data_IF_287960705147
#
_entry.id   IF_287960705147
#
_cell.length_a   1.000
_cell.length_b   1.000
_cell.length_c   1.000
_cell.angle_alpha   90.00
_cell.angle_beta   90.00
_cell.angle_gamma   90.00
#
_symmetry.space_group_name_H-M   'P 1'
#
loop_
_entity.id
_entity.type
_entity.pdbx_description
1 polymer ?
#
# COMPACT_ATOMS: atom_id res chain seq x y z
N UNK A 1 11.86 -9.94 -13.57
CA UNK A 1 12.49 -8.60 -12.47
C UNK A 1 11.26 -7.48 -12.79
N UNK A 2 10.30 -7.59 -14.23
CA UNK A 2 9.64 -6.37 -14.64
C UNK A 2 8.39 -6.60 -13.85
N UNK A 3 7.97 -7.49 -13.34
CA UNK A 3 6.53 -7.46 -12.48
C UNK A 3 6.55 -6.10 -11.26
N UNK A 4 7.90 -6.32 -10.66
CA UNK A 4 8.05 -5.52 -9.25
C UNK A 4 8.47 -3.99 -9.63
N UNK A 5 8.98 -3.85 -10.94
CA UNK A 5 8.77 -2.27 -11.33
C UNK A 5 7.92 -1.98 -11.92
N UNK A 6 6.69 -2.69 -12.75
CA UNK A 6 5.37 -2.48 -13.12
C UNK A 6 4.59 -2.13 -12.09
N UNK A 7 4.78 -2.79 -10.53
CA UNK A 7 3.49 -1.92 -9.37
C UNK A 7 4.24 -0.89 -8.66
N UNK A 8 5.26 -1.17 -8.49
CA UNK A 8 5.98 0.23 -7.53
C UNK A 8 5.64 1.67 -8.75
N UNK A 9 5.78 1.26 -10.00
CA UNK A 9 5.39 1.85 -11.07
C UNK A 9 3.69 2.18 -11.41
N UNK A 10 2.67 1.60 -11.54
CA UNK A 10 1.40 1.96 -10.88
C UNK A 10 1.19 1.81 -9.51
N UNK A 11 1.45 1.45 -8.16
CA UNK A 11 1.15 2.45 -7.09
C UNK A 11 1.54 3.82 -6.86
N UNK A 12 2.70 4.40 -7.77
CA UNK A 12 3.04 5.81 -8.15
C UNK A 12 2.26 6.04 -9.06
N UNK A 13 1.88 5.86 -10.02
CA UNK A 13 0.62 6.10 -11.25
C UNK A 13 -0.67 6.48 -10.22
N UNK A 14 -1.21 5.56 -9.64
CA UNK A 14 -2.90 5.40 -8.98
C UNK A 14 -2.32 6.60 -7.90
N UNK A 15 -1.38 6.49 -6.91
CA UNK A 15 -1.43 7.76 -5.90
C UNK A 15 -1.08 9.35 -6.62
N UNK A 16 -0.60 9.63 -7.83
CA UNK A 16 -0.57 10.81 -8.47
C UNK A 16 -1.83 10.61 -9.61
N UNK A 17 -2.25 10.30 -9.72
CA UNK A 17 -3.99 10.26 -10.50
C UNK A 17 -4.86 10.26 -9.38
N UNK A 18 -4.62 10.51 -8.28
CA UNK A 18 -5.90 11.15 -6.97
C UNK A 18 -5.61 12.41 -6.91
N UNK A 19 -6.51 13.46 -6.29
CA UNK A 19 -6.68 14.51 -7.01
C UNK A 19 -5.79 15.25 -5.34
N UNK A 20 -4.97 16.02 -6.00
CA UNK A 20 -3.96 16.63 -4.47
C UNK A 20 -4.68 17.09 -3.68
N UNK A 21 -4.41 17.40 -2.25
CA UNK A 21 -5.16 18.31 -1.47
C UNK A 21 -4.71 19.64 -1.90
N UNK A 22 -5.40 20.49 -2.58
CA UNK A 22 -4.81 21.87 -2.53
C UNK A 22 -3.96 22.23 -1.33
N UNK A 23 -2.49 22.47 -1.14
CA UNK A 23 -1.55 22.98 -0.22
C UNK A 23 -2.16 24.90 0.06
N UNK A 24 -2.94 24.32 1.08
CA UNK A 24 -3.32 26.31 1.53
C UNK A 24 -2.87 26.68 1.89
N UNK A 25 -1.67 27.79 1.71
CA UNK A 25 -0.99 28.79 2.07
C UNK A 25 -1.38 29.52 3.19
N UNK A 26 -0.76 30.11 4.11
CA UNK A 26 -0.69 31.50 4.66
C UNK A 26 -1.69 31.33 6.23
N UNK A 27 -0.74 30.70 7.10
CA UNK A 27 -0.57 31.52 8.46
C UNK A 27 0.10 30.98 9.46
N UNK A 28 0.88 32.01 10.17
CA UNK A 28 1.74 31.50 11.39
C UNK A 28 1.84 30.46 12.73
N UNK A 29 2.49 29.82 13.56
CA UNK A 29 2.65 29.32 14.51
C UNK A 29 2.83 31.02 15.90
N UNK A 30 1.99 30.37 16.82
CA UNK A 30 2.70 30.52 17.95
C UNK A 30 2.04 29.63 18.93
N UNK A 31 2.64 28.69 19.76
CA UNK A 31 2.73 28.13 21.40
C UNK A 31 1.73 28.43 22.35
N UNK A 32 0.68 27.49 22.61
CA UNK A 32 -0.25 27.81 23.82
C UNK A 32 -1.38 28.09 23.47
N UNK A 33 -2.52 27.37 23.37
CA UNK A 33 -3.72 26.81 24.02
C UNK A 33 -4.86 25.86 23.58
N UNK A 34 -5.32 25.38 24.69
CA UNK A 34 -6.34 24.22 24.66
C UNK A 34 -7.48 24.75 23.84
N UNK A 35 -8.03 23.53 23.22
CA UNK A 35 -9.36 22.90 23.29
C UNK A 35 -10.86 23.83 23.06
N UNK A 36 -11.19 23.46 21.78
CA UNK A 36 -12.93 23.29 21.89
C UNK A 36 -13.02 22.44 20.48
N UNK A 37 -13.53 21.38 21.15
CA UNK A 37 -14.46 20.02 20.58
C UNK A 37 -15.35 20.63 19.31
N UNK A 38 -15.41 19.78 17.91
CA UNK A 38 -16.85 19.24 17.78
C UNK A 38 -16.81 19.70 16.31
N UNK A 39 -17.06 18.77 14.95
CA UNK A 39 -17.28 18.27 14.32
C UNK A 39 -16.24 18.52 12.78
N UNK A 40 -15.16 18.78 12.75
CA UNK A 40 -14.28 18.79 11.60
C UNK A 40 -12.74 17.35 12.28
N UNK A 41 -13.31 16.82 12.91
CA UNK A 41 -11.97 16.53 13.77
C UNK A 41 -12.23 14.41 12.83
N UNK A 42 -13.06 14.35 12.41
CA UNK A 42 -13.07 12.43 12.26
C UNK A 42 -12.31 12.85 10.83
N UNK A 43 -13.08 13.52 9.69
CA UNK A 43 -12.20 13.44 8.22
C UNK A 43 -10.65 13.60 8.53
N UNK A 44 -10.07 14.36 9.38
CA UNK A 44 -8.35 14.67 9.21
C UNK A 44 -7.87 13.15 10.52
N UNK A 45 -8.28 12.93 11.26
CA UNK A 45 -8.14 11.93 11.97
C UNK A 45 -7.86 10.86 10.90
N UNK A 46 -9.12 9.92 10.07
CA UNK A 46 -9.00 9.06 9.40
C UNK A 46 -7.98 9.47 8.26
N UNK A 47 -8.13 10.75 7.63
CA UNK A 47 -7.08 11.08 6.55
C UNK A 47 -5.33 10.65 7.05
N UNK A 48 -5.04 11.08 8.71
CA UNK A 48 -4.15 11.33 8.92
C UNK A 48 -3.77 9.55 9.33
N UNK A 49 -4.59 8.41 9.91
CA UNK A 49 -4.44 6.79 10.30
C UNK A 49 -4.07 6.81 8.79
N UNK A 50 -4.69 6.82 7.54
CA UNK A 50 -4.66 6.44 6.51
C UNK A 50 -2.65 6.30 5.93
N UNK A 51 -2.57 7.98 6.29
CA UNK A 51 -1.15 8.29 5.75
C UNK A 51 -0.05 7.26 6.74
N UNK A 52 -0.77 7.16 7.98
CA UNK A 52 0.49 6.53 9.24
C UNK A 52 0.75 5.50 8.47
N UNK A 53 -0.93 4.64 8.31
CA UNK A 53 -0.59 3.23 7.60
C UNK A 53 -0.09 3.05 6.34
N UNK A 54 0.38 3.98 5.57
CA UNK A 54 0.89 3.85 3.91
C UNK A 54 2.66 4.41 4.53
N UNK A 55 2.67 5.20 5.61
CA UNK A 55 4.20 5.13 5.80
C UNK A 55 4.82 3.91 6.56
N UNK A 56 3.83 3.10 7.28
CA UNK A 56 4.82 2.17 7.72
C UNK A 56 4.63 1.02 6.98
N UNK A 57 3.67 0.88 6.32
CA UNK A 57 4.04 -0.16 4.57
C UNK A 57 4.96 0.55 3.96
N UNK A 58 4.97 1.42 3.33
CA UNK A 58 6.76 1.93 2.98
C UNK A 58 7.77 1.74 3.70
N UNK A 59 7.92 1.95 4.94
CA UNK A 59 8.66 2.03 5.47
C UNK A 59 8.78 0.53 6.19
N UNK A 60 8.59 -0.23 7.40
CA UNK A 60 9.08 -1.59 7.93
C UNK A 60 8.15 -2.61 6.77
N UNK A 61 7.42 -2.56 6.13
CA UNK A 61 6.90 -3.74 5.71
C UNK A 61 7.28 -4.03 4.33
N UNK A 62 7.77 -3.12 3.52
CA UNK A 62 7.96 -3.09 2.52
C UNK A 62 10.04 -3.07 2.87
N UNK A 63 10.78 -2.89 3.68
CA UNK A 63 11.88 -3.45 4.23
C UNK A 63 11.76 -4.86 4.32
N UNK A 64 11.29 -5.67 5.12
CA UNK A 64 11.04 -7.11 5.22
C UNK A 64 10.12 -7.95 4.02
N UNK A 65 9.79 -7.51 3.30
CA UNK A 65 9.20 -7.66 1.87
C UNK A 65 10.25 -8.04 0.87
N UNK A 66 11.14 -7.39 0.44
CA UNK A 66 12.22 -6.80 -0.20
C UNK A 66 13.44 -8.18 0.37
N UNK A 67 13.52 -8.02 1.42
CA UNK A 67 14.36 -9.45 1.81
C UNK A 67 13.58 -10.82 2.34
N UNK A 68 12.35 -11.21 1.98
CA UNK A 68 11.72 -11.92 2.29
C UNK A 68 11.66 -12.82 0.70
N UNK A 69 11.34 -11.48 -0.45
CA UNK A 69 11.37 -12.18 -1.79
C UNK A 69 13.01 -12.50 -2.45
N UNK A 70 14.00 -10.97 -1.73
CA UNK A 70 15.36 -11.42 -2.71
C UNK A 70 16.41 -11.82 -1.85
N UNK A 71 16.43 -12.74 -0.63
CA UNK A 71 17.08 -12.81 0.82
C UNK A 71 18.74 -12.68 0.45
N UNK A 72 18.97 -13.40 -1.10
CA UNK A 72 20.22 -13.14 -1.33
C UNK A 72 20.91 -12.05 -2.36
N UNK A 73 20.01 -11.08 -2.61
CA UNK A 73 20.34 -9.43 -2.42
C UNK A 73 20.82 -9.07 -1.07
N UNK A 74 20.73 -9.71 0.08
CA UNK A 74 21.01 -9.10 0.86
C UNK A 74 22.22 -9.68 2.17
N UNK A 75 22.69 -11.00 1.53
CA UNK A 75 23.53 -11.50 1.86
C UNK A 75 22.98 -12.67 3.04
N UNK A 76 21.58 -12.62 3.14
CA UNK A 76 20.32 -13.47 4.03
C UNK A 76 20.20 -14.99 3.47
N UNK A 77 20.66 -15.69 4.29
CA UNK A 77 20.55 -17.47 4.29
C UNK A 77 18.93 -18.18 3.73
N UNK A 78 18.01 -16.78 3.91
CA UNK A 78 16.52 -17.50 3.41
C UNK A 78 15.66 -16.16 4.16
N UNK A 79 14.66 -16.12 3.38
CA UNK A 79 13.69 -14.80 3.91
C UNK A 79 12.58 -15.07 4.88
N UNK A 80 12.77 -16.41 5.37
CA UNK A 80 11.70 -16.77 6.76
C UNK A 80 11.46 -15.43 7.76
N UNK A 81 12.53 -15.35 8.65
CA UNK A 81 12.19 -14.67 9.13
C UNK A 81 11.99 -13.21 8.71
N UNK A 82 12.22 -12.59 7.44
CA UNK A 82 11.58 -10.88 7.51
C UNK A 82 10.56 -11.53 6.88
N UNK A 83 9.86 -12.51 6.69
CA UNK A 83 8.48 -13.30 6.73
C UNK A 83 7.52 -13.09 7.99
N UNK A 84 8.58 -13.85 8.59
CA UNK A 84 7.31 -13.82 10.09
C UNK A 84 7.63 -12.13 11.06
N UNK A 85 8.00 -11.14 10.51
CA UNK A 85 8.59 -9.41 10.63
C UNK A 85 7.46 -9.39 10.12
N UNK A 86 7.50 -8.80 8.78
CA UNK A 86 6.14 -8.51 7.82
C UNK A 86 5.28 -8.85 8.21
N UNK A 87 5.09 -10.30 8.90
CA UNK A 87 3.84 -10.69 9.79
C UNK A 87 2.90 -9.78 11.01
N UNK A 88 3.30 -9.77 11.59
CA UNK A 88 3.01 -8.48 12.32
C UNK A 88 2.15 -7.16 11.58
N UNK A 89 2.55 -6.80 10.54
CA UNK A 89 1.86 -5.63 10.04
C UNK A 89 0.79 -6.61 9.30
N UNK A 90 0.85 -7.75 8.92
CA UNK A 90 -0.20 -8.06 8.11
C UNK A 90 -1.64 -8.41 9.04
N UNK A 91 -1.38 -8.96 10.33
CA UNK A 91 -1.91 -9.22 11.36
C UNK A 91 -2.49 -7.65 11.95
N UNK A 92 -2.37 -6.83 12.02
CA UNK A 92 -2.78 -5.17 12.21
C UNK A 92 -3.97 -5.33 10.94
N UNK A 93 -3.52 -5.12 9.59
CA UNK A 93 -4.30 -5.38 8.50
C UNK A 93 -5.73 -5.69 8.87
N UNK A 94 -5.43 -7.37 9.08
CA UNK A 94 -6.55 -8.75 9.27
C UNK A 94 -7.27 -7.78 9.92
N UNK A 95 -6.72 -7.61 11.57
CA UNK A 95 -7.72 -6.71 12.43
C UNK A 95 -8.66 -5.63 12.01
N UNK A 96 -7.81 -4.94 11.23
CA UNK A 96 -8.55 -3.22 10.66
C UNK A 96 -9.71 -3.74 9.91
N UNK A 97 -9.42 -5.06 8.81
CA UNK A 97 -10.21 -5.14 7.89
C UNK A 97 -11.47 -6.09 8.89
N UNK A 98 -11.25 -6.99 9.69
CA UNK A 98 -12.21 -7.82 10.40
C UNK A 98 -13.72 -6.83 11.11
N UNK A 99 -12.78 -5.51 11.50
CA UNK A 99 -13.34 -4.28 12.47
C UNK A 99 -14.21 -3.66 11.09
N UNK A 100 -13.89 -2.96 9.66
CA UNK A 100 -14.09 -1.99 9.20
C UNK A 100 -14.77 -2.48 7.97
N UNK A 101 -13.89 -3.54 7.13
CA UNK A 101 -14.47 -4.18 6.28
C UNK A 101 -13.19 -3.16 4.93
N UNK A 102 -12.35 -2.29 5.32
CA UNK A 102 -11.68 -1.82 4.32
C UNK A 102 -10.43 -1.07 5.63
N UNK A 103 -9.58 -0.91 5.00
CA UNK A 103 -8.33 0.39 6.03
C UNK A 103 -8.32 1.23 6.70
N UNK A 104 -9.16 1.76 5.85
CA UNK A 104 -9.27 3.45 6.02
C UNK A 104 -11.02 3.20 6.85
N UNK A 105 -11.57 2.35 6.91
CA UNK A 105 -12.72 2.78 7.38
C UNK A 105 -13.84 1.59 6.53
N UNK A 106 -15.62 2.29 6.26
CA UNK A 106 -16.35 1.12 5.35
C UNK A 106 -16.55 1.34 4.09
N UNK A 107 -15.30 1.89 3.54
CA UNK A 107 -15.32 1.85 2.30
C UNK A 107 -14.01 2.06 1.72
N UNK A 108 -13.80 1.36 0.55
CA UNK A 108 -12.11 1.41 0.23
C UNK A 108 -11.82 2.91 -0.16
N UNK A 109 -10.63 3.21 0.50
CA UNK A 109 -9.88 4.53 0.43
C UNK A 109 -8.54 4.51 -0.17
N UNK A 110 -7.82 5.44 -0.15
CA UNK A 110 -6.10 5.80 -0.25
C UNK A 110 -5.47 4.89 0.47
N UNK A 111 -5.52 4.07 2.08
CA UNK A 111 -4.99 3.44 2.39
C UNK A 111 -5.23 1.11 1.13
N UNK A 112 -5.96 1.09 1.13
CA UNK A 112 -6.07 0.40 0.71
C UNK A 112 -5.72 0.19 -0.64
N UNK A 113 -5.80 1.33 -1.64
CA UNK A 113 -5.25 1.42 -3.07
C UNK A 113 -3.37 1.17 -2.51
N UNK A 114 -2.80 1.99 -1.90
CA UNK A 114 -1.29 1.81 -1.53
C UNK A 114 -0.87 0.74 -1.07
N UNK A 115 -2.06 0.05 0.01
CA UNK A 115 -1.24 -1.18 0.28
C UNK A 115 -1.70 -2.54 -0.29
N UNK A 116 -2.42 -2.78 -1.40
CA UNK A 116 -3.15 -3.84 -1.46
C UNK A 116 -1.78 -4.40 -2.60
N UNK A 117 -1.18 -3.73 -3.72
CA UNK A 117 0.27 -4.10 -4.38
C UNK A 117 0.90 -4.96 -3.42
N UNK A 118 1.53 -4.14 -2.23
CA UNK A 118 2.50 -4.95 -1.73
C UNK A 118 2.17 -6.31 -1.18
N UNK A 119 0.72 -6.20 -0.22
CA UNK A 119 0.40 -7.40 0.41
C UNK A 119 0.18 -8.29 -0.75
N UNK A 120 -0.38 -8.40 -2.24
CA UNK A 120 -0.30 -9.10 -3.03
C UNK A 120 1.25 -9.60 -3.23
N UNK A 121 2.39 -9.01 -3.01
CA UNK A 121 3.08 -9.29 -3.63
C UNK A 121 3.86 -10.21 -2.65
N UNK A 122 3.95 -9.49 -1.38
CA UNK A 122 3.82 -11.04 -0.13
C UNK A 122 2.69 -11.91 -0.31
N UNK A 123 1.85 -12.09 -0.71
CA UNK A 123 1.44 -13.48 -0.61
C UNK A 123 1.54 -14.43 -1.61
N UNK A 124 1.87 -13.54 -3.04
CA UNK A 124 2.35 -14.41 -4.35
C UNK A 124 3.83 -14.81 -3.99
N UNK A 125 4.80 -14.34 -2.77
CA UNK A 125 5.95 -15.29 -2.75
C UNK A 125 6.08 -16.53 -2.11
N UNK A 126 4.79 -16.45 -1.91
CA UNK A 126 4.59 -18.45 -0.93
C UNK A 126 3.11 -18.31 -0.84
N UNK A 127 2.36 -18.51 -1.74
CA UNK A 127 0.93 -18.34 -1.78
C UNK A 127 0.02 -19.59 -0.84
N UNK A 128 1.23 -20.64 -0.65
CA UNK A 128 0.65 -21.80 -0.03
C UNK A 128 0.86 -21.73 1.64
N UNK A 129 1.56 -20.55 1.69
CA UNK A 129 2.04 -20.32 3.33
C UNK A 129 1.23 -18.67 3.57
N UNK A 130 1.21 -18.22 2.81
CA UNK A 130 -0.40 -17.40 3.01
C UNK A 130 -1.66 -17.51 3.28
N UNK A 131 -2.17 -18.61 2.42
CA UNK A 131 -3.35 -19.31 2.95
C UNK A 131 -3.45 -19.85 3.98
N UNK A 132 -2.42 -20.86 3.89
CA UNK A 132 -2.74 -21.39 5.50
C UNK A 132 -2.73 -20.94 6.64
N UNK A 133 -2.64 -18.94 6.54
CA UNK A 133 -2.85 -18.34 7.78
C UNK A 133 -4.67 -18.00 8.26
N UNK A 134 -4.54 -17.28 9.37
CA UNK A 134 -6.04 -17.07 10.07
C UNK A 134 -6.40 -15.79 9.40
N UNK A 135 -5.65 -15.24 8.29
CA UNK A 135 -6.34 -13.73 7.47
C UNK A 135 -7.34 -14.13 6.92
N UNK A 136 -8.15 -14.41 7.38
CA UNK A 136 -9.26 -14.52 6.48
C UNK A 136 -10.37 -13.09 5.44
N UNK A 137 -9.95 -12.29 6.40
CA UNK A 137 -10.51 -10.69 6.00
C UNK A 137 -9.55 -9.83 4.95
N UNK A 138 -8.46 -10.05 5.37
CA UNK A 138 -7.54 -9.56 4.60
C UNK A 138 -7.18 -10.46 3.34
N UNK A 139 -7.37 -11.92 3.32
CA UNK A 139 -7.72 -13.01 1.76
C UNK A 139 -8.79 -12.32 1.43
N UNK A 140 -10.05 -12.24 1.89
CA UNK A 140 -11.17 -11.81 1.19
C UNK A 140 -11.13 -10.50 0.53
N UNK A 141 -10.27 -9.65 1.43
CA UNK A 141 -10.08 -7.71 0.91
C UNK A 141 -9.44 -8.08 -0.78
N UNK A 142 -8.00 -8.92 -0.52
CA UNK A 142 -7.39 -9.04 -1.37
C UNK A 142 -7.82 -9.53 -2.64
N UNK A 143 -8.46 -10.66 -2.49
CA UNK A 143 -9.78 -11.05 -3.59
C UNK A 143 -10.38 -10.07 -4.50
N UNK A 144 -11.36 -9.74 -3.57
CA UNK A 144 -11.75 -8.14 -4.17
C UNK A 144 -11.39 -7.43 -4.86
N UNK A 145 -9.90 -6.54 -3.85
CA UNK A 145 -9.42 -5.96 -5.03
C UNK A 145 -8.52 -6.05 -6.55
N UNK A 146 -8.12 -7.30 -6.40
CA UNK A 146 -7.72 -7.84 -7.52
C UNK A 146 -9.20 -8.01 -8.52
N UNK A 147 -10.54 -8.44 -8.16
CA UNK A 147 -11.61 -8.47 -8.98
C UNK A 147 -11.94 -6.85 -9.07
N UNK A 148 -11.62 -5.77 -8.47
CA UNK A 148 -12.11 -4.41 -9.30
C UNK A 148 -11.85 -4.24 -10.34
N UNK A 149 -12.08 -3.37 -10.56
CA UNK A 149 -12.25 -2.56 -12.28
C UNK A 149 -11.15 -1.74 -12.06
N UNK A 150 -10.86 -0.77 -10.98
CA UNK A 150 -9.82 0.03 -10.51
C UNK A 150 -8.25 -1.12 -10.99
N UNK A 151 -8.34 -1.80 -10.39
CA UNK A 151 -7.02 -2.88 -10.01
C UNK A 151 -6.94 -3.40 -12.30
N UNK A 152 -8.20 -3.72 -12.72
CA UNK A 152 -7.90 -4.04 -14.17
C UNK A 152 -8.05 -3.15 -14.90
N UNK A 153 -8.25 -2.00 -15.02
CA UNK A 153 -7.60 -1.02 -15.81
C UNK A 153 -5.88 -0.25 -16.02
N UNK A 154 -5.48 -0.97 -13.99
CA UNK A 154 -4.18 -0.24 -13.80
C UNK A 154 -3.39 -1.73 -14.49
N UNK A 155 -3.85 -2.66 -14.30
CA UNK A 155 -3.28 -3.91 -15.29
C UNK A 155 -3.10 -4.08 -16.79
N UNK A 156 -4.04 -2.65 -17.12
CA UNK A 156 -3.85 -2.56 -18.61
C UNK A 156 -2.46 -2.39 -19.39
N UNK A 157 -1.55 -3.36 -19.70
CA UNK A 157 -0.82 -3.17 -20.25
C UNK A 157 -0.50 -1.63 -20.87
N UNK A 158 -0.29 -0.17 -20.88
CA UNK A 158 0.10 0.48 -21.60
C UNK A 158 1.54 0.13 -22.45
N UNK A 159 1.45 0.06 -24.09
CA UNK A 159 1.86 -0.09 -24.88
C UNK A 159 3.49 0.85 -24.23
N UNK A 160 4.55 -0.35 -24.39
CA UNK A 160 5.92 0.30 -24.31
C UNK A 160 5.98 1.18 -24.81
N UNK A 161 6.58 2.54 -24.76
CA UNK A 161 6.88 3.92 -25.38
C UNK A 161 8.23 3.35 -25.94
N UNK A 162 7.78 2.86 -28.15
CA UNK A 162 8.83 3.06 -28.89
C UNK A 162 9.21 4.22 -29.06
N UNK A 163 10.02 4.88 -28.51
CA UNK A 163 11.14 5.61 -28.70
C UNK A 163 11.90 5.81 -30.22
N UNK A 164 11.42 6.25 -31.15
CA UNK A 164 11.64 6.18 -32.30
C UNK A 164 12.84 7.17 -32.33
N UNK A 165 14.11 6.34 -32.33
CA UNK A 165 15.54 6.92 -32.24
C UNK A 165 15.76 7.26 -34.17
N UNK A 166 14.75 8.39 -34.25
CA UNK A 166 15.16 9.44 -35.77
C UNK A 166 16.80 9.62 -35.71
N UNK A 167 17.83 8.68 -35.86
CA UNK A 167 19.08 9.17 -36.20
C UNK A 167 18.93 10.79 -37.30
N UNK A 168 19.12 12.04 -36.92
CA UNK A 168 19.83 12.58 -37.28
C UNK A 168 20.99 12.70 -38.19
N UNK A 169 20.77 12.39 -39.16
CA UNK A 169 22.55 12.77 -40.16
C UNK A 169 22.47 13.81 -40.64
#
# INVERSE_FOLDING_TARGET
MEAAAFFEQASTSILKAMPTPEAHPSQPLPILYSFRRGRLGGDEAHRQDAWDLIARNDGEFKFHLDRYKYPHRYGLAGGVANRELARGFLDLLQDRLALNGFLGGARFGLADAAIAPFVRQFAHTDAAWFAAQTWTQLAQWLQDFKASPAFAQVMEKHPVWSGNAASVA
#
